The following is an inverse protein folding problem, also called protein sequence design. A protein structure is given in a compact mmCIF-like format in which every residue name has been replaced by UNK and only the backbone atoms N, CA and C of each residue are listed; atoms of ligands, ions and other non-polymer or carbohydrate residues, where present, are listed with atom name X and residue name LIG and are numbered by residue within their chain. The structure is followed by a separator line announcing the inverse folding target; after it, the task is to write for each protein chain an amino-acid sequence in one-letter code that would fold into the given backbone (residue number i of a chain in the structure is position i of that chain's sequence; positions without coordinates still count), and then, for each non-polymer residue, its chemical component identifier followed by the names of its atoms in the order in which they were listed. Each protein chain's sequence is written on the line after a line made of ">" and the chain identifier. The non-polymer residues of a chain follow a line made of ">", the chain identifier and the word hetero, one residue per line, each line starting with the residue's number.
data_IF_589354939936
#
_entry.id   IF_589354939936
#
_cell.length_a   1.000
_cell.length_b   1.000
_cell.length_c   1.000
_cell.angle_alpha   90.00
_cell.angle_beta   90.00
_cell.angle_gamma   90.00
#
_symmetry.space_group_name_H-M   'P 1'
#
loop_
_entity.id
_entity.type
_entity.pdbx_description
1 polymer ?
#
# COMPACT_ATOMS: atom_id res chain seq x y z
N UNK A 1 -13.46 -8.91 17.86
CA UNK A 1 -13.45 -8.18 16.47
C UNK A 1 -13.31 -9.33 15.48
N UNK A 2 -13.76 -9.77 14.89
CA UNK A 2 -13.52 -10.67 13.69
C UNK A 2 -12.87 -10.25 13.23
N UNK A 3 -11.41 -10.84 12.35
CA UNK A 3 -11.12 -9.88 10.76
C UNK A 3 -11.85 -9.78 9.62
N UNK A 4 -12.10 -8.86 9.40
CA UNK A 4 -12.89 -8.39 8.30
C UNK A 4 -12.56 -9.29 6.95
N UNK A 5 -11.04 -9.22 7.02
CA UNK A 5 -9.81 -9.51 5.83
C UNK A 5 -9.22 -10.45 6.56
N UNK A 6 -9.43 -11.60 5.39
CA UNK A 6 -8.97 -13.16 5.85
C UNK A 6 -7.58 -13.27 5.34
N UNK A 7 -6.38 -12.27 5.67
CA UNK A 7 -5.14 -12.71 5.23
C UNK A 7 -4.69 -13.99 5.39
N UNK A 8 -5.16 -15.01 5.58
CA UNK A 8 -4.63 -16.43 5.43
C UNK A 8 -4.73 -17.30 4.10
N UNK A 9 -5.74 -16.51 3.16
CA UNK A 9 -5.60 -16.69 1.87
C UNK A 9 -4.11 -16.40 1.14
N UNK A 10 -3.69 -15.05 1.80
CA UNK A 10 -2.57 -14.52 0.97
C UNK A 10 -1.04 -15.74 1.26
N UNK A 11 -1.57 -16.28 2.28
CA UNK A 11 -0.63 -17.63 2.51
C UNK A 11 -0.67 -18.88 1.74
N UNK A 12 -1.71 -18.82 1.41
CA UNK A 12 -1.58 -20.23 0.15
C UNK A 12 -0.71 -20.08 -1.23
N UNK A 13 0.29 -20.58 -0.73
CA UNK A 13 1.17 -20.79 -2.05
C UNK A 13 0.35 -21.22 -3.28
N UNK A 14 0.15 -20.92 -4.37
CA UNK A 14 -0.09 -21.49 -5.11
C UNK A 14 1.09 -22.13 -6.07
N UNK A 15 1.28 -23.55 -6.59
CA UNK A 15 2.41 -24.39 -7.06
C UNK A 15 2.80 -23.86 -7.76
N UNK A 16 2.17 -23.03 -9.13
CA UNK A 16 2.29 -22.42 -10.13
C UNK A 16 2.36 -21.06 -10.10
N UNK A 17 3.32 -20.78 -8.86
CA UNK A 17 3.28 -18.93 -9.35
C UNK A 17 4.21 -18.45 -9.80
N UNK A 18 4.04 -17.86 -10.84
CA UNK A 18 5.55 -17.07 -11.50
C UNK A 18 5.68 -15.63 -11.02
N UNK A 19 4.83 -15.28 -9.94
CA UNK A 19 5.63 -14.19 -9.28
C UNK A 19 6.94 -14.45 -8.91
N UNK A 20 7.04 -15.61 -8.26
CA UNK A 20 9.07 -15.93 -7.89
C UNK A 20 10.01 -15.28 -8.25
N UNK A 21 10.30 -14.61 -9.64
CA UNK A 21 10.98 -14.09 -10.33
C UNK A 21 11.52 -12.20 -9.79
N UNK A 22 11.02 -12.19 -9.09
CA UNK A 22 11.09 -10.74 -8.33
C UNK A 22 10.98 -10.85 -6.45
N UNK A 23 11.25 -12.02 -6.30
CA UNK A 23 11.07 -12.71 -4.79
C UNK A 23 12.48 -11.92 -4.19
N UNK A 24 13.34 -10.68 -4.57
CA UNK A 24 13.74 -9.49 -3.72
C UNK A 24 13.40 -8.43 -2.74
N UNK A 25 13.72 -8.22 -1.59
CA UNK A 25 12.74 -7.47 -0.75
C UNK A 25 12.51 -6.20 -1.43
N UNK A 26 11.44 -5.60 -1.41
CA UNK A 26 11.59 -4.04 -2.07
C UNK A 26 13.14 -2.87 -1.49
N UNK A 27 13.16 -3.28 -0.49
CA UNK A 27 14.62 -2.74 -0.38
C UNK A 27 15.75 -2.77 -0.92
N UNK A 28 16.48 -4.23 -1.20
CA UNK A 28 17.07 -4.79 -2.07
C UNK A 28 16.75 -4.43 -3.35
N UNK A 29 15.73 -4.72 -4.28
CA UNK A 29 15.30 -3.93 -5.17
C UNK A 29 15.73 -2.64 -5.38
N UNK A 30 16.04 -1.28 -4.56
CA UNK A 30 16.00 -0.37 -4.30
C UNK A 30 17.60 -0.45 -4.27
N UNK A 31 18.47 -0.59 -3.67
CA UNK A 31 20.04 -0.85 -3.67
C UNK A 31 20.32 -1.41 -4.84
N UNK A 32 19.86 -2.27 -5.68
CA UNK A 32 20.49 -2.77 -6.70
C UNK A 32 20.33 -1.57 -7.81
N UNK A 33 19.69 -0.54 -7.91
CA UNK A 33 18.96 0.81 -8.95
C UNK A 33 20.31 1.42 -8.78
N UNK A 34 20.78 1.79 -10.34
CA UNK A 34 21.15 3.50 -10.88
C UNK A 34 20.32 4.19 -10.52
N UNK A 35 20.84 5.22 -10.07
CA UNK A 35 20.45 6.84 -10.00
C UNK A 35 20.07 6.93 -11.82
N UNK A 36 18.69 7.62 -11.89
CA UNK A 36 17.75 8.14 -11.05
C UNK A 36 16.96 7.08 -10.60
N UNK A 37 16.46 6.77 -9.25
CA UNK A 37 15.59 5.42 -8.86
C UNK A 37 14.05 6.06 -8.25
N UNK A 38 12.86 5.40 -9.33
CA UNK A 38 11.55 5.97 -8.77
C UNK A 38 11.11 4.87 -7.80
N UNK A 39 10.78 5.41 -6.35
CA UNK A 39 9.91 4.43 -5.35
C UNK A 39 8.59 5.17 -5.22
N UNK A 40 7.63 4.24 -5.37
CA UNK A 40 6.16 4.51 -4.60
C UNK A 40 6.54 4.15 -3.47
N UNK A 41 5.35 4.78 -2.59
CA UNK A 41 5.04 4.69 -1.27
C UNK A 41 4.12 5.32 -0.59
N UNK A 42 3.10 4.47 0.18
CA UNK A 42 2.12 5.06 0.76
C UNK A 42 2.48 5.17 2.31
N UNK A 43 3.66 5.49 2.60
CA UNK A 43 4.00 5.82 4.11
C UNK A 43 3.37 7.30 4.22
N UNK A 44 3.14 8.13 5.58
CA UNK A 44 2.80 9.25 5.78
C UNK A 44 4.65 10.21 5.71
N UNK A 45 4.15 10.83 5.75
CA UNK A 45 5.47 11.95 5.49
C UNK A 45 6.73 12.01 6.78
N UNK A 46 6.09 11.40 8.09
CA UNK A 46 6.76 11.76 9.55
C UNK A 46 7.76 9.83 9.28
N UNK A 47 6.94 9.41 8.45
CA UNK A 47 7.89 7.81 8.02
C UNK A 47 8.93 7.79 6.67
N UNK A 48 9.03 8.96 6.37
CA UNK A 48 10.51 9.03 5.03
C UNK A 48 11.92 9.20 6.03
N UNK A 49 12.78 8.65 4.87
CA UNK A 49 13.95 8.78 5.85
C UNK A 49 14.50 10.54 6.26
N UNK A 50 14.75 10.55 7.49
CA UNK A 50 14.74 11.66 8.06
C UNK A 50 15.83 12.86 7.23
N UNK A 51 17.17 12.44 6.22
CA UNK A 51 17.26 13.06 5.19
C UNK A 51 16.97 13.81 4.09
N UNK A 52 15.81 13.10 3.72
CA UNK A 52 14.77 13.20 2.89
C UNK A 52 14.15 14.29 3.33
N UNK A 53 13.54 14.68 4.29
CA UNK A 53 12.32 15.13 5.12
C UNK A 53 13.42 16.46 5.08
N UNK A 54 14.59 16.65 5.46
CA UNK A 54 15.23 17.58 6.05
C UNK A 54 16.13 18.49 4.43
N UNK A 55 15.64 17.68 3.90
CA UNK A 55 16.46 18.29 2.41
C UNK A 55 17.72 18.35 1.92
N UNK A 56 18.48 17.05 2.71
CA UNK A 56 20.04 16.78 2.69
C UNK A 56 20.22 16.00 1.49
N UNK A 57 19.42 15.47 0.69
CA UNK A 57 19.24 14.46 -0.87
C UNK A 57 18.59 15.82 -1.90
N UNK A 58 19.34 15.21 -3.08
CA UNK A 58 18.97 15.44 -4.11
C UNK A 58 17.33 14.96 -4.58
N UNK A 59 16.67 13.96 -3.99
CA UNK A 59 15.76 13.17 -4.13
C UNK A 59 14.51 14.80 -4.08
N UNK A 60 13.42 14.30 -5.11
CA UNK A 60 12.29 15.11 -5.14
C UNK A 60 11.16 14.30 -5.01
N UNK A 61 10.27 14.87 -4.44
CA UNK A 61 8.23 13.84 -3.86
C UNK A 61 7.46 14.63 -4.84
N UNK A 62 6.88 13.71 -5.72
CA UNK A 62 5.47 14.15 -5.89
C UNK A 62 4.67 13.09 -4.88
N UNK A 63 3.75 14.27 -4.49
CA UNK A 63 2.49 14.19 -3.90
C UNK A 63 1.23 13.94 -4.53
N UNK A 64 0.23 12.81 -4.45
CA UNK A 64 -1.05 12.59 -5.28
C UNK A 64 -1.90 12.39 -4.46
N UNK A 65 -2.65 13.09 -4.38
CA UNK A 65 -4.25 13.30 -3.38
C UNK A 65 -5.29 12.87 -4.49
N UNK A 66 -6.23 12.42 -4.26
CA UNK A 66 -7.58 11.96 -4.48
C UNK A 66 -8.57 12.24 -3.63
N UNK A 67 -10.21 13.10 -4.45
CA UNK A 67 -11.12 12.66 -3.17
C UNK A 67 -11.66 11.61 -2.71
N UNK A 68 -11.30 11.83 -1.35
CA UNK A 68 -11.91 10.91 -0.66
C UNK A 68 -12.68 9.77 -0.26
N UNK A 69 -13.92 10.75 -1.21
CA UNK A 69 -14.73 9.59 -1.30
C UNK A 69 -15.00 8.79 -2.76
N UNK A 70 -14.35 9.09 -3.81
CA UNK A 70 -13.81 8.46 -5.12
C UNK A 70 -12.55 7.51 -4.32
N UNK A 71 -11.03 7.44 -3.69
CA UNK A 71 -10.75 7.06 -3.18
C UNK A 71 -11.48 5.56 -2.49
N UNK A 72 -12.09 6.08 -1.60
CA UNK A 72 -12.69 5.50 -0.74
C UNK A 72 -13.77 4.20 -1.88
N UNK A 73 -14.17 4.10 -2.22
CA UNK A 73 -14.94 3.96 -3.45
C UNK A 73 -13.39 2.51 -4.54
N UNK A 74 -12.59 3.13 -4.66
CA UNK A 74 -11.65 2.47 -5.81
C UNK A 74 -11.05 1.68 -4.28
N UNK A 75 -11.22 1.75 -3.35
CA UNK A 75 -10.25 0.69 -2.36
C UNK A 75 -10.81 -0.11 -1.85
N UNK A 76 -12.25 0.12 -2.11
CA UNK A 76 -13.49 -1.21 -1.29
C UNK A 76 -13.45 -2.04 -3.09
N UNK A 77 -13.25 -1.79 -4.25
CA UNK A 77 -13.14 -2.51 -5.24
C UNK A 77 -11.85 -3.29 -5.11
N UNK A 78 -10.98 -2.56 -4.77
CA UNK A 78 -9.21 -2.69 -4.65
C UNK A 78 -8.86 -3.83 -3.58
N UNK A 79 -9.65 -3.29 -2.19
CA UNK A 79 -9.91 -4.55 -0.94
C UNK A 79 -11.07 -5.90 -1.66
N UNK A 80 -11.63 -6.05 -2.44
CA UNK A 80 -12.65 -7.00 -2.98
C UNK A 80 -11.48 -8.04 -3.75
N UNK A 81 -10.89 -7.31 -4.55
CA UNK A 81 -10.45 -7.93 -5.85
C UNK A 81 -8.93 -8.67 -4.98
N UNK A 82 -8.47 -7.74 -4.46
CA UNK A 82 -6.83 -8.48 -3.87
C UNK A 82 -6.40 -8.79 -2.29
N UNK A 83 -7.16 -8.03 -1.75
CA UNK A 83 -7.71 -8.37 -0.26
C UNK A 83 -8.62 -9.64 -0.08
N UNK A 84 -9.43 -9.72 -0.69
CA UNK A 84 -10.53 -11.03 -0.68
C UNK A 84 -11.59 -10.26 0.21
N UNK A 85 -11.73 -8.68 0.84
CA UNK A 85 -12.74 -8.56 1.38
C UNK A 85 -13.97 -8.73 1.11
N UNK A 86 -15.05 -9.21 2.10
CA UNK A 86 -16.37 -9.53 1.83
C UNK A 86 -17.28 -8.83 2.45
N UNK A 87 -17.01 -7.88 3.10
CA UNK A 87 -18.26 -6.95 3.70
C UNK A 87 -18.64 -6.42 2.79
N UNK A 88 -19.79 -5.64 3.39
CA UNK A 88 -20.56 -4.49 2.37
C UNK A 88 -19.93 -3.18 2.44
N UNK A 89 -20.36 -2.39 1.74
CA UNK A 89 -20.13 -0.84 1.33
C UNK A 89 -20.03 -0.26 2.39
N UNK A 90 -21.33 -0.51 2.87
CA UNK A 90 -21.41 0.83 4.16
C UNK A 90 -20.57 1.02 5.35
N UNK A 91 -20.11 -0.72 5.86
CA UNK A 91 -18.88 -1.38 6.72
C UNK A 91 -17.67 -0.84 6.30
N UNK A 92 -17.49 -0.81 5.23
CA UNK A 92 -15.50 -0.87 4.12
C UNK A 92 -16.29 1.07 4.42
N UNK A 93 -17.03 1.80 4.32
CA UNK A 93 -16.92 3.42 4.32
C UNK A 93 -16.65 3.89 6.20
N UNK A 94 -17.43 3.33 6.91
CA UNK A 94 -17.14 3.51 8.55
C UNK A 94 -15.78 2.68 8.60
N UNK A 95 -15.60 1.51 8.50
CA UNK A 95 -14.04 1.73 8.08
C UNK A 95 -12.55 2.36 7.85
N UNK A 96 -13.08 2.89 6.50
CA UNK A 96 -12.16 3.71 6.40
C UNK A 96 -12.43 5.08 6.85
N UNK A 97 -13.66 5.75 7.40
CA UNK A 97 -13.42 7.02 7.55
C UNK A 97 -12.77 7.08 9.34
N UNK A 98 -12.60 6.06 10.17
CA UNK A 98 -11.96 5.89 11.68
C UNK A 98 -10.42 5.33 10.70
N UNK A 99 -9.86 5.30 10.16
CA UNK A 99 -8.87 5.00 9.59
C UNK A 99 -8.31 3.65 9.94
N UNK A 100 -9.25 2.63 10.13
CA UNK A 100 -9.45 1.48 10.59
C UNK A 100 -8.44 0.43 9.28
N UNK A 101 -8.34 0.42 8.33
CA UNK A 101 -8.19 -0.35 6.83
C UNK A 101 -6.31 0.20 6.57
N UNK A 102 -5.41 1.03 7.30
CA UNK A 102 -4.52 1.09 7.18
C UNK A 102 -4.46 2.05 5.95
N UNK A 103 -5.40 3.09 5.42
CA UNK A 103 -4.82 4.12 4.58
C UNK A 103 -4.77 5.15 5.06
N UNK A 104 -3.69 5.12 5.43
CA UNK A 104 -3.51 6.48 5.96
C UNK A 104 -2.49 7.41 5.48
N UNK A 105 -3.66 8.40 4.33
CA UNK A 105 -3.39 9.51 3.94
C UNK A 105 -2.07 10.59 4.76
#
# INVERSE_FOLDING_TARGET
>A
VTAVVDYSAFRKKKPDDRSKKHAMTSLEFCRTRSSPRFIKTHLPFQLLPRDLREGKTRAKIIYVWRNPKDTCVSFFHHSKLLEGYRGDFELFCKLFLFDKRGFSI
#
